data_IF_018523857417
#
_entry.id   IF_018523857417
#
_cell.length_a   1.000
_cell.length_b   1.000
_cell.length_c   1.000
_cell.angle_alpha   90.00
_cell.angle_beta   90.00
_cell.angle_gamma   90.00
#
_symmetry.space_group_name_H-M   'P 1'
#
loop_
_entity.id
_entity.type
_entity.pdbx_description
1 polymer ?
#
# COMPACT_ATOMS: atom_id res chain seq x y z
N UNK A 1 -21.20 -14.73 -9.81
CA UNK A 1 -20.04 -13.88 -9.61
C UNK A 1 -19.44 -12.38 -9.02
N UNK A 2 -20.49 -11.37 -9.29
CA UNK A 2 -20.74 -10.29 -8.54
C UNK A 2 -20.96 -10.15 -7.14
N UNK A 3 -21.84 -11.34 -6.63
CA UNK A 3 -22.23 -11.35 -5.18
C UNK A 3 -21.26 -12.06 -4.42
N UNK A 4 -20.34 -13.66 -5.19
CA UNK A 4 -19.23 -13.74 -4.34
C UNK A 4 -18.14 -12.69 -4.30
N UNK A 5 -17.57 -12.00 -4.75
CA UNK A 5 -16.69 -10.97 -5.05
C UNK A 5 -16.91 -10.05 -3.43
N UNK A 6 -18.08 -9.19 -3.54
CA UNK A 6 -18.84 -8.89 -2.46
C UNK A 6 -18.85 -9.51 -1.18
N UNK A 7 -19.37 -10.46 -1.33
CA UNK A 7 -19.12 -11.29 -0.05
C UNK A 7 -18.16 -11.68 0.32
N UNK A 8 -16.91 -11.80 -0.08
CA UNK A 8 -15.27 -12.12 0.09
C UNK A 8 -15.04 -10.73 0.55
N UNK A 9 -15.29 -9.37 -0.14
CA UNK A 9 -14.64 -7.84 0.86
C UNK A 9 -15.38 -8.23 2.19
N UNK A 10 -17.08 -8.51 2.24
CA UNK A 10 -17.15 -8.12 3.07
C UNK A 10 -16.11 -9.37 4.50
N UNK A 11 -15.96 -10.50 4.01
CA UNK A 11 -15.22 -11.12 4.99
C UNK A 11 -13.70 -10.73 5.02
N UNK A 12 -13.04 -10.07 4.16
CA UNK A 12 -12.28 -9.71 4.65
C UNK A 12 -12.11 -8.53 5.31
N UNK A 13 -12.89 -7.65 4.69
CA UNK A 13 -13.03 -6.45 5.94
C UNK A 13 -13.36 -7.29 8.00
N UNK A 14 -14.09 -7.93 7.64
CA UNK A 14 -14.62 -8.55 9.17
C UNK A 14 -13.66 -8.91 9.89
N UNK A 15 -12.84 -10.27 8.61
CA UNK A 15 -11.68 -10.64 9.92
C UNK A 15 -10.84 -9.21 10.20
N UNK A 16 -10.39 -8.45 9.52
CA UNK A 16 -9.54 -7.19 9.74
C UNK A 16 -9.83 -6.29 10.77
N UNK A 17 -10.89 -6.73 10.27
CA UNK A 17 -11.44 -5.56 12.10
C UNK A 17 -11.72 -5.98 13.14
N UNK A 18 -11.73 -7.68 13.40
CA UNK A 18 -11.66 -8.33 14.52
C UNK A 18 -10.32 -8.70 15.11
N UNK A 19 -9.22 -8.00 14.22
CA UNK A 19 -7.52 -8.34 14.41
C UNK A 19 -6.99 -9.67 13.83
N UNK A 20 -7.65 -9.88 13.12
CA UNK A 20 -7.11 -11.40 12.18
C UNK A 20 -6.07 -11.09 11.33
N UNK A 21 -5.11 -10.41 11.74
CA UNK A 21 -3.73 -10.07 10.55
C UNK A 21 -2.87 -10.55 11.85
N UNK A 22 -1.34 -10.98 10.90
CA UNK A 22 -0.41 -11.49 11.55
C UNK A 22 0.48 -10.30 12.88
N UNK A 23 1.22 -10.52 14.17
CA UNK A 23 1.49 -9.78 14.92
C UNK A 23 3.00 -9.10 14.61
N UNK A 24 3.78 -9.85 13.14
CA UNK A 24 4.78 -8.81 12.57
C UNK A 24 4.35 -7.95 11.69
N UNK A 25 3.09 -7.65 11.41
CA UNK A 25 2.83 -6.63 10.36
C UNK A 25 2.57 -5.38 11.13
N UNK A 26 2.15 -5.55 13.30
CA UNK A 26 1.88 -4.32 13.91
C UNK A 26 3.26 -3.33 14.03
N UNK A 27 4.57 -4.05 13.81
CA UNK A 27 5.64 -3.21 14.25
C UNK A 27 6.22 -2.91 13.38
N UNK A 28 5.41 -1.24 13.06
CA UNK A 28 6.01 -0.42 11.63
C UNK A 28 7.61 -0.46 12.24
N UNK A 29 8.06 -0.21 10.80
CA UNK A 29 9.18 0.72 9.92
C UNK A 29 9.65 1.83 10.02
N UNK A 30 10.40 2.80 10.99
CA UNK A 30 10.51 4.05 10.16
C UNK A 30 11.21 4.07 8.90
N UNK A 31 10.60 5.10 8.06
CA UNK A 31 11.31 5.19 6.34
C UNK A 31 11.29 6.80 6.27
N UNK A 32 12.28 7.02 5.87
CA UNK A 32 13.03 8.66 6.08
C UNK A 32 12.69 9.04 4.71
N UNK A 33 11.67 10.29 4.66
CA UNK A 33 11.60 10.89 3.35
C UNK A 33 12.28 12.29 3.29
N UNK A 34 13.08 13.07 2.17
CA UNK A 34 13.58 14.31 2.30
C UNK A 34 12.62 14.76 0.93
N UNK A 35 12.53 16.47 0.84
CA UNK A 35 12.43 17.06 -0.20
C UNK A 35 13.72 18.60 -0.03
N UNK A 36 14.35 18.71 -1.30
CA UNK A 36 15.36 20.11 -1.29
C UNK A 36 14.41 20.87 -1.48
N UNK A 37 14.40 22.17 -0.71
CA UNK A 37 13.72 22.91 -1.11
C UNK A 37 14.84 24.07 -1.75
N UNK A 38 14.53 25.30 -2.42
CA UNK A 38 15.15 26.54 -2.73
C UNK A 38 15.58 27.17 -1.69
N UNK A 39 17.41 27.04 -1.91
CA UNK A 39 18.38 28.12 -0.77
C UNK A 39 18.91 26.70 0.24
N UNK A 40 19.14 25.83 -0.75
CA UNK A 40 19.70 24.33 0.01
C UNK A 40 18.95 23.84 1.35
N UNK A 41 18.13 24.41 1.72
CA UNK A 41 17.72 23.70 3.09
C UNK A 41 16.57 22.63 2.67
N UNK A 42 16.79 21.42 3.07
CA UNK A 42 15.71 20.03 3.29
C UNK A 42 14.48 20.31 3.86
N UNK A 43 13.64 19.64 3.74
CA UNK A 43 12.24 19.31 4.53
C UNK A 43 12.19 17.94 4.86
N UNK A 44 12.74 17.19 6.06
CA UNK A 44 12.88 15.96 6.54
C UNK A 44 11.54 15.48 6.91
N UNK A 45 11.02 14.71 6.91
CA UNK A 45 9.97 13.27 6.93
C UNK A 45 10.07 11.99 7.30
N UNK A 46 9.46 11.37 8.80
CA UNK A 46 9.76 10.35 8.79
C UNK A 46 8.35 9.05 8.99
N UNK A 47 8.00 8.95 8.24
CA UNK A 47 6.76 8.25 8.27
C UNK A 47 7.00 6.58 8.69
N UNK A 48 5.85 5.96 9.16
CA UNK A 48 5.74 4.88 10.35
C UNK A 48 4.77 3.69 9.19
N UNK A 49 5.47 2.75 8.86
CA UNK A 49 5.00 1.83 7.36
C UNK A 49 5.08 0.29 8.25
N UNK A 50 3.67 -0.10 7.58
CA UNK A 50 3.53 -2.20 7.63
C UNK A 50 4.72 -2.22 7.53
N UNK A 51 5.85 -3.50 8.08
CA UNK A 51 6.53 -4.20 7.27
C UNK A 51 5.97 -4.88 5.88
N UNK A 52 5.58 -4.92 5.51
CA UNK A 52 4.37 -5.90 4.17
C UNK A 52 3.08 -5.22 4.20
N UNK A 53 2.24 -6.05 3.45
CA UNK A 53 0.75 -5.87 2.75
C UNK A 53 -0.05 -5.97 4.07
N UNK A 54 -0.91 -5.80 3.95
CA UNK A 54 -2.13 -6.25 4.63
C UNK A 54 -2.53 -8.12 4.62
N UNK A 55 -2.36 -9.02 5.37
CA UNK A 55 -2.87 -10.26 5.11
C UNK A 55 -3.62 -10.72 6.41
N UNK A 56 -4.43 -12.44 6.42
CA UNK A 56 -5.03 -12.29 7.49
C UNK A 56 -4.41 -13.69 7.62
N UNK A 57 -4.52 -13.74 9.53
CA UNK A 57 -3.87 -15.20 9.63
C UNK A 57 -2.85 -15.01 10.68
N UNK A 58 -1.70 -15.66 11.34
CA UNK A 58 -0.79 -15.77 12.37
C UNK A 58 0.39 -15.59 11.94
N UNK A 59 1.66 -15.40 12.46
CA UNK A 59 2.81 -15.20 12.01
C UNK A 59 3.47 -16.35 11.13
N UNK A 60 2.57 -17.56 11.37
CA UNK A 60 3.23 -19.04 10.38
C UNK A 60 2.46 -19.03 9.44
N UNK A 61 1.24 -18.45 9.61
CA UNK A 61 0.17 -18.90 8.81
C UNK A 61 -0.85 -17.99 8.22
N UNK A 62 -0.72 -17.16 7.03
CA UNK A 62 -1.19 -15.76 6.45
C UNK A 62 -1.18 -16.12 5.24
N UNK A 63 -2.34 -15.45 4.97
CA UNK A 63 -2.77 -14.95 3.15
C UNK A 63 -2.47 -13.81 3.18
N UNK A 64 -1.65 -13.00 2.42
CA UNK A 64 -1.28 -11.47 1.88
C UNK A 64 -3.27 -11.18 0.85
N UNK A 65 -3.72 -10.52 1.29
CA UNK A 65 -4.68 -10.44 0.76
C UNK A 65 -5.24 -9.05 0.06
N UNK A 66 -5.25 -9.09 -1.13
CA UNK A 66 -5.88 -8.42 -2.15
C UNK A 66 -7.49 -7.68 -1.95
N UNK A 67 -7.58 -6.33 -1.52
CA UNK A 67 -9.01 -6.20 -1.52
C UNK A 67 -8.70 -4.51 -2.55
N UNK A 68 -10.52 -4.78 -2.53
CA UNK A 68 -10.58 -3.57 -3.29
C UNK A 68 -10.73 -1.86 -2.70
N UNK A 69 -10.79 -0.89 -3.44
CA UNK A 69 -10.39 0.55 -2.53
C UNK A 69 -11.29 0.70 -1.48
N UNK A 70 -12.48 0.49 -1.50
CA UNK A 70 -13.43 0.40 -0.20
C UNK A 70 -13.49 -0.09 0.86
N UNK A 71 -13.05 -1.52 0.29
CA UNK A 71 -12.26 -2.15 2.00
C UNK A 71 -11.25 -1.27 2.51
N UNK A 72 -10.17 -1.40 1.65
CA UNK A 72 -8.84 -0.83 1.99
C UNK A 72 -9.21 0.43 2.88
N UNK A 73 -10.00 1.36 2.19
CA UNK A 73 -10.68 3.10 2.79
C UNK A 73 -10.90 2.73 4.28
N UNK A 74 -11.89 1.52 4.84
CA UNK A 74 -12.63 1.16 5.27
C UNK A 74 -11.87 0.59 6.83
N UNK A 75 -10.55 -0.08 6.29
CA UNK A 75 -9.80 -0.91 7.05
C UNK A 75 -8.54 0.30 7.79
N UNK A 76 -8.25 1.11 6.55
CA UNK A 76 -7.29 2.25 7.15
C UNK A 76 -7.71 3.37 8.28
N UNK A 77 -9.18 3.41 7.75
CA UNK A 77 -9.65 4.22 8.72
C UNK A 77 -10.22 3.98 10.29
N UNK A 78 -10.43 2.61 10.10
CA UNK A 78 -10.64 1.78 11.84
C UNK A 78 -9.26 1.58 12.02
N UNK A 79 -8.19 1.84 11.41
CA UNK A 79 -6.67 1.32 12.13
C UNK A 79 -6.26 2.53 12.31
N UNK A 80 -6.48 3.80 11.82
CA UNK A 80 -5.68 4.98 11.70
C UNK A 80 -4.71 5.08 11.34
N UNK A 81 -4.72 4.89 9.99
CA UNK A 81 -3.76 4.57 9.13
C UNK A 81 -4.08 5.35 7.81
N UNK A 82 -3.13 5.44 6.88
CA UNK A 82 -3.10 6.02 5.35
C UNK A 82 -3.17 5.10 4.55
N UNK A 83 -3.31 5.34 2.92
CA UNK A 83 -3.06 4.74 1.69
C UNK A 83 -1.78 5.28 1.10
N UNK A 84 -0.77 4.81 0.53
CA UNK A 84 0.43 5.59 0.39
C UNK A 84 0.50 6.75 -0.94
N UNK A 85 1.18 7.35 -1.23
CA UNK A 85 1.29 8.46 -2.16
C UNK A 85 2.48 7.39 -3.32
N UNK A 86 2.68 7.61 -4.08
CA UNK A 86 3.70 6.79 -4.86
C UNK A 86 4.67 7.61 -4.37
N UNK A 87 5.13 8.19 -3.95
CA UNK A 87 6.34 9.02 -3.25
C UNK A 87 7.03 7.90 -2.41
N UNK A 88 6.21 7.72 -1.39
CA UNK A 88 6.04 7.05 -0.50
C UNK A 88 6.52 5.64 -0.88
N UNK A 89 5.78 4.81 -1.84
CA UNK A 89 5.79 3.68 -2.38
C UNK A 89 7.26 3.30 -2.10
N UNK A 90 7.96 4.36 -3.29
CA UNK A 90 9.34 4.90 -4.08
C UNK A 90 10.20 4.33 -2.49
N UNK A 91 10.11 5.54 -1.48
CA UNK A 91 10.55 5.31 -0.63
C UNK A 91 10.83 3.96 0.37
N UNK A 92 9.67 3.97 0.42
CA UNK A 92 9.78 2.16 0.82
C UNK A 92 10.49 1.12 0.26
N UNK A 93 10.55 1.27 -1.05
CA UNK A 93 11.34 0.29 -1.77
C UNK A 93 12.50 0.11 -1.78
N UNK A 94 13.18 1.72 -1.50
CA UNK A 94 14.79 2.49 -1.49
C UNK A 94 15.01 1.75 0.11
N UNK A 95 14.22 1.93 1.22
CA UNK A 95 14.64 1.92 2.11
C UNK A 95 14.53 0.30 2.59
N UNK A 96 14.02 -0.77 1.80
CA UNK A 96 13.74 -2.37 1.96
C UNK A 96 14.78 -2.77 2.75
N UNK A 97 14.97 -3.87 3.54
CA UNK A 97 15.48 -4.97 3.64
C UNK A 97 15.49 -5.59 2.49
N UNK A 98 14.87 -5.93 2.11
CA UNK A 98 14.57 -7.12 1.08
C UNK A 98 13.72 -6.58 -0.01
N UNK A 99 14.30 -6.80 -0.79
CA UNK A 99 13.01 -6.29 -2.51
C UNK A 99 13.29 -7.99 -3.22
N UNK A 100 11.47 -8.28 -3.34
CA UNK A 100 11.37 -9.35 -3.71
C UNK A 100 11.43 -8.77 -6.01
N UNK A 101 12.04 -10.21 -6.61
CA UNK A 101 11.77 -9.91 -7.71
C UNK A 101 10.18 -9.94 -8.30
N UNK A 102 9.58 -9.11 -9.19
CA UNK A 102 8.24 -9.81 -9.58
C UNK A 102 7.84 -11.24 -10.21
N UNK A 103 6.80 -11.59 -9.59
CA UNK A 103 6.50 -12.83 -10.42
C UNK A 103 5.19 -12.83 -10.94
N UNK A 104 4.76 -12.40 -12.11
CA UNK A 104 3.44 -12.04 -12.46
C UNK A 104 2.60 -13.82 -13.04
N UNK A 105 1.60 -13.75 -12.51
CA UNK A 105 1.01 -15.01 -13.15
C UNK A 105 -0.03 -14.36 -14.37
N UNK A 106 -0.01 -15.65 -15.09
CA UNK A 106 -0.59 -15.59 -16.62
C UNK A 106 -2.43 -14.60 -16.58
N UNK A 107 -2.49 -13.52 -17.22
CA UNK A 107 -3.62 -12.80 -17.49
C UNK A 107 -4.84 -14.14 -17.66
N UNK A 108 -6.07 -13.34 -16.75
CA UNK A 108 -7.09 -14.08 -17.16
C UNK A 108 -8.25 -14.26 -16.01
N UNK A 109 -9.43 -14.28 -16.37
CA UNK A 109 -10.81 -14.61 -15.09
C UNK A 109 -10.21 -14.75 -13.71
N UNK A 110 -9.45 -15.65 -13.85
CA UNK A 110 -9.25 -16.24 -12.61
C UNK A 110 -8.04 -14.68 -11.48
N UNK A 111 -7.69 -14.11 -11.79
CA UNK A 111 -6.86 -13.28 -11.57
C UNK A 111 -7.27 -12.91 -10.19
N UNK A 112 -8.66 -12.46 -9.99
CA UNK A 112 -9.85 -12.53 -8.89
C UNK A 112 -9.74 -13.59 -8.22
N UNK A 113 -9.86 -14.30 -8.15
CA UNK A 113 -9.90 -15.50 -7.53
C UNK A 113 -8.96 -15.91 -6.55
N UNK A 114 -9.67 -16.41 -5.30
CA UNK A 114 -8.90 -16.46 -3.95
C UNK A 114 -7.42 -17.92 -4.15
N UNK A 115 -7.91 -19.20 -5.12
CA UNK A 115 -6.59 -19.91 -5.54
C UNK A 115 -5.89 -19.11 -6.17
N UNK A 116 -5.84 -17.98 -6.66
CA UNK A 116 -4.77 -17.14 -7.48
C UNK A 116 -3.94 -16.71 -6.90
N UNK A 117 -4.93 -15.79 -5.77
CA UNK A 117 -4.17 -15.12 -4.78
C UNK A 117 -3.40 -16.00 -3.20
N UNK A 118 -4.05 -17.21 -3.47
CA UNK A 118 -2.97 -18.60 -2.51
C UNK A 118 -2.04 -19.14 -3.61
N UNK A 119 -2.14 -18.98 -4.98
CA UNK A 119 -0.78 -19.48 -5.58
C UNK A 119 0.27 -18.56 -5.67
N UNK A 120 -0.16 -17.20 -5.52
CA UNK A 120 0.69 -15.89 -5.73
C UNK A 120 1.62 -16.06 -4.42
N UNK A 121 0.88 -16.27 -3.26
CA UNK A 121 1.21 -15.70 -2.49
C UNK A 121 2.36 -17.11 -1.77
N UNK A 122 2.15 -18.28 -1.96
CA UNK A 122 2.77 -19.01 -2.03
C UNK A 122 4.68 -18.90 -2.98
N UNK A 123 4.67 -18.16 -3.75
CA UNK A 123 5.32 -17.86 -4.69
C UNK A 123 6.05 -16.83 -3.87
N UNK A 124 5.51 -15.87 -3.55
CA UNK A 124 6.20 -15.21 -2.55
C UNK A 124 7.03 -15.57 -1.31
N UNK A 125 6.41 -16.41 -0.64
CA UNK A 125 6.81 -17.54 0.50
C UNK A 125 8.13 -17.65 0.21
N UNK A 126 8.28 -19.11 -0.74
CA UNK A 126 9.11 -19.49 -1.30
C UNK A 126 10.02 -18.75 -2.03
N UNK A 127 9.95 -17.10 -2.66
CA UNK A 127 11.08 -16.42 -2.14
C UNK A 127 11.72 -15.19 -1.03
N UNK A 128 10.71 -15.70 -0.44
CA UNK A 128 10.89 -14.99 0.87
C UNK A 128 12.28 -16.15 1.95
N UNK A 129 11.70 -17.24 1.80
CA UNK A 129 12.34 -18.42 2.11
C UNK A 129 13.86 -18.76 1.79
N UNK A 130 13.71 -18.24 0.43
CA UNK A 130 15.34 -18.63 -0.51
C UNK A 130 16.21 -17.77 -0.57
N UNK A 131 15.41 -16.15 -0.02
CA UNK A 131 16.28 -15.34 0.14
C UNK A 131 16.57 -15.14 1.65
N UNK A 132 15.73 -15.67 2.59
CA UNK A 132 16.26 -15.75 3.39
C UNK A 132 15.79 -14.33 4.59
N UNK A 133 14.44 -13.80 3.61
CA UNK A 133 13.89 -12.20 4.31
C UNK A 133 13.59 -12.88 6.39
N UNK A 134 13.97 -11.90 7.01
CA UNK A 134 13.62 -12.09 8.13
C UNK A 134 11.88 -11.38 8.47
N UNK A 135 11.39 -12.69 8.96
CA UNK A 135 9.84 -11.70 9.32
C UNK A 135 9.91 -10.71 10.02
N UNK A 136 8.84 -10.10 9.70
CA UNK A 136 8.72 -8.42 9.85
C UNK A 136 10.07 -7.60 9.64
N UNK A 137 11.19 -8.07 8.77
CA UNK A 137 12.16 -6.89 8.34
C UNK A 137 10.80 -5.96 7.18
N UNK A 138 11.73 -4.87 6.40
CA UNK A 138 10.60 -3.94 5.54
C UNK A 138 11.41 -4.68 4.22
N UNK A 139 10.03 -4.99 4.01
CA UNK A 139 10.26 -5.98 2.12
C UNK A 139 9.31 -5.33 1.22
N UNK A 140 9.60 -5.11 0.09
CA UNK A 140 9.09 -4.33 -1.13
C UNK A 140 9.11 -5.49 -2.61
N UNK A 141 8.22 -4.88 -3.71
CA UNK A 141 8.61 -5.69 -4.82
C UNK A 141 7.56 -6.60 -4.71
N UNK A 142 7.01 -7.46 -4.80
CA UNK A 142 5.88 -8.23 -4.87
C UNK A 142 4.80 -8.38 -4.90
N UNK A 143 4.11 -7.33 -4.80
CA UNK A 143 2.50 -6.69 -5.45
C UNK A 143 3.09 -5.21 -5.85
N UNK A 144 1.79 -4.99 -6.36
CA UNK A 144 1.75 -3.39 -6.87
C UNK A 144 0.53 -2.76 -5.64
N UNK A 145 1.30 -1.97 -5.27
CA UNK A 145 0.57 -0.91 -4.31
C UNK A 145 -0.85 0.00 -4.72
N UNK A 146 -2.16 -0.07 -3.49
CA UNK A 146 -2.94 0.55 -3.81
C UNK A 146 -2.52 2.32 -3.10
N UNK A 147 -2.47 3.44 -4.22
CA UNK A 147 -2.03 4.51 -3.96
C UNK A 147 -3.06 5.53 -3.88
N UNK A 148 -2.81 6.52 -3.27
CA UNK A 148 -3.74 7.74 -3.16
C UNK A 148 -2.88 9.10 -4.28
N UNK A 149 -3.69 9.53 -4.97
CA UNK A 149 -2.93 10.61 -6.23
C UNK A 149 -4.28 11.24 -6.71
N UNK A 150 -3.69 13.02 -7.05
CA UNK A 150 -4.70 13.65 -7.52
C UNK A 150 -5.55 13.26 -8.79
N UNK A 151 -4.74 12.03 -9.85
CA UNK A 151 -5.70 11.21 -10.52
C UNK A 151 -6.75 10.95 -10.35
N UNK A 152 -7.04 10.98 -9.13
CA UNK A 152 -8.67 10.14 -8.81
C UNK A 152 -9.89 11.15 -8.48
N UNK A 153 -9.50 13.00 -8.86
CA UNK A 153 -10.20 14.03 -8.58
C UNK A 153 -11.17 13.94 -9.98
N UNK A 154 -10.38 13.41 -10.68
CA UNK A 154 -10.76 13.22 -12.62
C UNK A 154 -11.18 12.09 -13.05
N UNK A 155 -11.50 10.90 -12.17
CA UNK A 155 -11.06 9.71 -12.18
C UNK A 155 -12.22 8.83 -11.63
N UNK A 156 -13.57 9.74 -11.01
CA UNK A 156 -14.07 9.06 -10.01
C UNK A 156 -14.88 7.77 -9.98
N UNK A 157 -14.55 6.77 -9.16
CA UNK A 157 -15.30 5.48 -8.81
C UNK A 157 -14.12 4.36 -9.30
N UNK A 158 -12.36 5.13 -9.83
CA UNK A 158 -11.05 4.48 -9.80
C UNK A 158 -10.69 3.82 -8.74
N UNK A 159 -9.85 3.19 -8.64
CA UNK A 159 -8.89 2.73 -7.89
C UNK A 159 -7.44 3.09 -8.63
N UNK A 160 -6.14 3.59 -7.69
CA UNK A 160 -4.89 3.93 -8.68
C UNK A 160 -3.69 2.99 -7.60
N UNK A 161 -3.00 2.40 -8.88
CA UNK A 161 -2.01 0.89 -8.49
C UNK A 161 -1.01 2.01 -9.41
N UNK A 162 -0.27 1.59 -8.22
CA UNK A 162 1.47 1.69 -8.92
C UNK A 162 2.53 0.91 -8.27
N UNK A 163 3.48 0.41 -9.07
CA UNK A 163 4.52 -0.13 -7.89
C UNK A 163 4.73 -1.80 -9.17
N UNK A 164 5.10 -2.69 -8.06
CA UNK A 164 5.82 -4.21 -8.35
C UNK A 164 7.12 -4.05 -8.88
N UNK A 165 7.47 -2.97 -8.40
CA UNK A 165 9.19 -2.58 -8.76
C UNK A 165 10.45 -3.95 -9.45
N UNK A 166 11.23 -3.62 -10.40
CA UNK A 166 12.41 -4.14 -10.18
C UNK A 166 13.34 -3.81 -9.99
N UNK A 167 13.48 -2.39 -9.47
CA UNK A 167 14.94 -1.45 -9.04
C UNK A 167 13.77 -0.11 -8.79
N UNK A 168 15.05 0.44 -8.13
CA UNK A 168 14.62 1.59 -7.60
C UNK A 168 13.82 2.88 -8.67
N UNK A 169 12.63 3.73 -8.29
CA UNK A 169 12.15 4.04 -9.51
C UNK A 169 12.31 3.55 -10.85
N UNK A 170 11.72 2.10 -10.74
CA UNK A 170 11.26 1.26 -11.80
C UNK A 170 10.49 0.34 -11.52
N UNK A 171 9.28 0.58 -11.48
CA UNK A 171 8.16 0.34 -11.37
C UNK A 171 7.69 -0.72 -12.70
N UNK A 172 7.10 -2.18 -12.61
CA UNK A 172 6.77 -2.73 -13.76
C UNK A 172 4.89 -2.14 -13.85
N UNK A 173 4.53 -1.19 -12.91
CA UNK A 173 2.86 -0.82 -13.12
C UNK A 173 3.22 0.56 -12.88
N UNK A 174 3.63 1.51 -13.70
CA UNK A 174 2.97 2.76 -13.81
C UNK A 174 1.75 3.23 -12.99
N UNK A 175 1.93 4.38 -12.39
CA UNK A 175 0.73 4.95 -11.64
C UNK A 175 -0.55 4.91 -12.79
N UNK A 176 -1.47 4.29 -12.62
CA UNK A 176 -2.92 3.76 -13.06
C UNK A 176 -4.13 4.13 -12.45
N UNK A 177 -4.84 4.36 -12.92
CA UNK A 177 -6.67 4.33 -12.76
C UNK A 177 -7.55 3.69 -13.57
N UNK A 178 -6.79 2.95 -14.39
CA UNK A 178 -7.60 2.48 -15.45
C UNK A 178 -8.84 1.34 -15.19
N UNK A 179 -8.80 0.86 -13.73
CA UNK A 179 -9.43 -0.21 -13.15
C UNK A 179 -11.08 0.37 -11.88
N UNK A 180 -11.80 0.39 -12.40
CA UNK A 180 -12.66 0.51 -11.16
C UNK A 180 -12.82 0.19 -9.76
N UNK A 181 -13.11 1.20 -8.89
CA UNK A 181 -12.98 1.31 -7.29
C UNK A 181 -13.15 -0.48 -6.74
N UNK A 182 -14.23 -0.97 -7.70
CA UNK A 182 -14.57 -2.91 -6.82
C UNK A 182 -13.11 -3.23 -7.66
N UNK A 183 -12.25 -3.41 -8.14
CA UNK A 183 -11.41 -4.28 -9.10
C UNK A 183 -10.30 -4.47 -7.78
N UNK A 184 -9.86 -6.29 -7.84
CA UNK A 184 -9.16 -6.44 -6.74
C UNK A 184 -8.51 -7.78 -7.13
N UNK A 185 -6.97 -7.80 -7.82
CA UNK A 185 -6.52 -9.00 -8.57
C UNK A 185 -5.41 -9.43 -7.43
N UNK A 186 -4.98 -10.67 -7.53
CA UNK A 186 -3.94 -11.45 -6.85
C UNK A 186 -2.38 -10.46 -6.65
N UNK A 187 -2.29 -9.21 -7.87
CA UNK A 187 -1.17 -8.35 -7.93
C UNK A 187 -1.68 -7.24 -6.59
N UNK A 188 -2.26 -6.97 -6.54
CA UNK A 188 -2.60 -6.18 -5.57
C UNK A 188 -1.76 -6.35 -3.98
N UNK A 189 -1.44 -4.71 -3.42
CA UNK A 189 -0.93 -5.19 -2.19
C UNK A 189 -1.60 -3.79 -1.43
N UNK A 190 -2.33 -3.77 -0.28
CA UNK A 190 -3.38 -2.81 0.68
C UNK A 190 -1.28 -2.58 1.68
N UNK A 191 -0.79 -1.96 1.52
CA UNK A 191 0.29 -1.21 2.88
C UNK A 191 0.05 0.11 3.37
N UNK A 192 -0.08 -0.34 4.79
CA UNK A 192 -0.56 0.85 5.37
C UNK A 192 0.22 1.41 6.37
N UNK A 193 0.37 2.99 5.85
CA UNK A 193 1.35 4.14 6.42
C UNK A 193 0.62 4.39 7.67
N UNK A 194 1.04 4.83 8.66
CA UNK A 194 0.70 5.33 10.28
C UNK A 194 0.37 6.77 9.90
N UNK A 195 -1.14 7.51 10.57
CA UNK A 195 -2.01 8.13 9.88
C UNK A 195 -0.90 9.44 10.43
N UNK A 196 -0.12 9.34 11.55
CA UNK A 196 0.82 10.64 12.15
C UNK A 196 2.95 10.37 11.20
N UNK A 197 3.30 11.08 11.15
CA UNK A 197 4.39 10.77 10.47
C UNK A 197 5.24 12.55 11.39
N UNK A 198 6.84 12.38 11.60
CA UNK A 198 7.33 13.18 11.96
C UNK A 198 7.89 13.41 11.15
N UNK A 199 7.98 15.35 11.01
CA UNK A 199 8.36 16.51 10.04
C UNK A 199 8.73 17.48 10.80
N UNK A 200 10.47 17.95 10.21
CA UNK A 200 11.15 18.54 11.24
C UNK A 200 11.31 18.51 12.71
N UNK A 201 11.42 17.47 13.03
CA UNK A 201 11.18 17.03 14.76
C UNK A 201 9.72 17.10 15.20
N UNK A 202 8.53 17.38 14.58
CA UNK A 202 7.06 17.34 14.85
C UNK A 202 5.78 16.37 14.69
N UNK A 203 5.61 15.63 15.87
CA UNK A 203 3.96 14.72 14.78
C UNK A 203 3.29 15.27 14.55
N UNK A 204 3.04 14.96 13.59
CA UNK A 204 1.53 15.61 12.21
C UNK A 204 0.88 14.79 11.54
N UNK A 205 -0.51 14.77 11.53
CA UNK A 205 -1.30 14.15 10.69
C UNK A 205 -0.41 13.93 8.91
N UNK A 206 -0.21 13.22 8.47
CA UNK A 206 0.04 12.79 6.75
C UNK A 206 -1.03 13.74 6.35
N UNK A 207 -2.21 13.33 6.37
CA UNK A 207 -3.33 13.88 5.89
C UNK A 207 -2.70 15.51 5.89
N UNK A 208 -3.02 16.24 6.98
CA UNK A 208 -2.67 17.71 7.19
C UNK A 208 -1.02 17.85 6.21
N UNK A 209 -0.07 17.04 6.59
CA UNK A 209 0.93 16.97 5.25
C UNK A 209 0.56 17.53 4.01
N UNK A 210 -0.03 16.07 3.46
CA UNK A 210 -0.67 16.41 1.73
C UNK A 210 -1.64 17.08 1.66
N UNK A 211 -2.40 18.01 2.67
CA UNK A 211 -2.90 19.45 1.98
C UNK A 211 -2.31 20.35 1.77
N UNK A 212 -1.54 20.53 3.19
CA UNK A 212 -0.20 21.60 3.06
C UNK A 212 0.40 21.95 1.32
N UNK A 213 0.49 23.45 0.67
CA UNK A 213 1.12 23.19 -0.39
C UNK A 213 3.02 23.01 -0.21
N UNK A 214 3.48 23.36 0.70
CA UNK A 214 4.77 23.09 1.07
C UNK A 214 5.28 21.91 1.71
N UNK A 215 4.55 21.35 2.84
CA UNK A 215 4.88 20.15 3.28
C UNK A 215 4.86 19.00 2.33
N UNK A 216 3.38 19.22 1.84
CA UNK A 216 3.20 17.59 0.75
C UNK A 216 4.10 17.40 -0.39
N UNK A 217 5.11 18.09 -0.56
CA UNK A 217 6.34 18.14 -1.16
C UNK A 217 7.57 17.02 -0.66
N UNK A 218 7.27 16.87 0.70
CA UNK A 218 7.87 15.50 1.02
C UNK A 218 7.50 14.36 0.55
N UNK A 219 6.10 14.45 0.77
CA UNK A 219 5.77 13.02 0.60
C UNK A 219 4.73 12.42 -0.40
N UNK A 220 4.95 13.57 -1.50
CA UNK A 220 4.13 13.76 -2.73
C UNK A 220 5.02 14.17 -4.00
N UNK A 221 5.27 13.70 -4.82
CA UNK A 221 5.50 13.95 -6.18
C UNK A 221 4.65 14.91 -6.94
N UNK A 222 3.33 15.04 -6.47
CA UNK A 222 2.00 15.62 -7.17
C UNK A 222 2.13 16.80 -6.81
N UNK A 223 3.04 17.41 -5.18
CA UNK A 223 2.55 18.13 -4.00
C UNK A 223 1.79 18.06 -3.30
N UNK A 224 0.40 19.10 -2.99
CA UNK A 224 -0.65 19.02 -2.82
C UNK A 224 -1.82 18.08 -2.81
N UNK A 225 -1.95 16.71 -1.94
CA UNK A 225 -3.05 15.78 -2.47
C UNK A 225 -4.36 16.64 -1.99
N UNK A 226 -5.38 16.23 -3.31
CA UNK A 226 -6.80 17.17 -2.88
C UNK A 226 -7.68 16.60 -3.14
N UNK A 227 -7.22 15.22 -2.88
CA UNK A 227 -8.87 14.04 -3.11
C UNK A 227 -9.23 14.03 -1.38
N UNK A 228 -10.62 14.40 -1.35
CA UNK A 228 -11.20 13.65 -0.14
C UNK A 228 -10.90 12.31 0.84
N UNK A 229 -10.17 12.26 1.80
CA UNK A 229 -10.70 10.67 1.83
C UNK A 229 -11.47 10.16 1.94
N UNK A 230 -12.63 10.72 1.99
CA UNK A 230 -13.94 9.92 2.17
C UNK A 230 -14.09 9.13 0.49
N UNK A 231 -14.13 8.20 0.45
CA UNK A 231 -14.30 7.51 -0.94
C UNK A 231 -15.78 6.99 -0.07
N UNK A 232 -16.62 7.18 0.51
CA UNK A 232 -17.97 6.57 1.27
C UNK A 232 -18.71 7.41 0.62
N UNK A 233 -19.91 6.53 -0.28
CA UNK A 233 -21.21 6.71 -0.50
C UNK A 233 -21.39 7.30 -2.10
N UNK A 234 -21.13 5.93 -3.32
CA UNK A 234 -22.00 6.21 -4.28
C UNK A 234 -22.30 4.49 -4.08
#
# INVERSE_FOLDING_TARGET
MNTDRKQRERAILGQLLQGNLPGFLRRLVPVKLSYGRAGGKSLTATIFVMPEYLAIGSDSDFLRIPMNLHTATAVVDRFGFVLPTKKIVDAIYEQSTGHFTPQPLPAGPQMTSTEYYQTHDAMIDKQSQGRSFPLGALVSGHKKDVVITNRLRWRPGRIAIYGWHRGTGEPIQPLSTVHGAGYADYSHGIRLVAKMAMIEGRLQSIYDILHDSVLAKVLSDEGAIRVSPAYGNA
#
